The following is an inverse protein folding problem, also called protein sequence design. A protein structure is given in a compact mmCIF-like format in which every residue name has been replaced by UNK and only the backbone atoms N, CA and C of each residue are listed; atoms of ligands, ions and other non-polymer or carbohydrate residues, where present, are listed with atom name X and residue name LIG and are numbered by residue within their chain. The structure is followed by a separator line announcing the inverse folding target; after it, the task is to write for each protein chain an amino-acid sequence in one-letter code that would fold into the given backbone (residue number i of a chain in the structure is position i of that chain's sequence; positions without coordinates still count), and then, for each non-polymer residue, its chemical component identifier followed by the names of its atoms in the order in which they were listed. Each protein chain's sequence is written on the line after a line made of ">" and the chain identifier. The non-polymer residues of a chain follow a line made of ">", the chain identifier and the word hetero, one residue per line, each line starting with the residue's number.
data_IF_936267703023
#
_entry.id   IF_936267703023
#
_cell.length_a   1.000
_cell.length_b   1.000
_cell.length_c   1.000
_cell.angle_alpha   90.00
_cell.angle_beta   90.00
_cell.angle_gamma   90.00
#
_symmetry.space_group_name_H-M   'P 1'
#
loop_
_entity.id
_entity.type
_entity.pdbx_description
1 polymer ?
#
# COMPACT_ATOMS: atom_id res chain seq x y z
N UNK A 1 -9.70 3.66 -9.71
CA UNK A 1 -10.89 2.88 -8.35
C UNK A 1 -12.15 4.10 -7.93
N UNK A 2 -13.03 3.05 -7.96
CA UNK A 2 -14.47 4.07 -7.74
C UNK A 2 -14.40 3.99 -5.70
N UNK A 3 -14.15 5.04 -5.61
CA UNK A 3 -13.85 5.30 -4.37
C UNK A 3 -15.63 6.04 -3.91
N UNK A 4 -16.39 5.93 -4.66
CA UNK A 4 -18.14 6.15 -4.27
C UNK A 4 -18.57 4.89 -3.98
N UNK A 5 -18.24 3.79 -4.71
CA UNK A 5 -18.57 2.69 -4.49
C UNK A 5 -17.79 1.99 -3.39
N UNK A 6 -16.47 2.11 -3.00
CA UNK A 6 -15.76 1.89 -1.47
C UNK A 6 -16.70 2.74 -0.05
N UNK A 7 -16.82 3.38 -0.35
CA UNK A 7 -17.56 4.39 0.71
C UNK A 7 -18.78 3.53 1.29
N UNK A 8 -19.60 2.87 0.50
CA UNK A 8 -20.34 2.65 0.59
C UNK A 8 -20.18 1.04 0.67
N UNK A 9 -19.40 0.36 0.80
CA UNK A 9 -19.13 -0.85 1.13
C UNK A 9 -18.40 -1.03 2.82
N UNK A 10 -17.52 0.04 2.88
CA UNK A 10 -16.24 -0.12 3.59
C UNK A 10 -15.82 0.92 4.55
N UNK A 11 -15.45 0.96 5.80
CA UNK A 11 -15.35 2.64 6.13
C UNK A 11 -14.56 3.92 5.10
N UNK A 12 -14.41 4.39 6.03
CA UNK A 12 -13.92 5.73 5.12
C UNK A 12 -12.22 5.97 4.93
N UNK A 13 -11.54 5.78 3.53
CA UNK A 13 -10.09 5.54 3.71
C UNK A 13 -9.61 6.84 3.14
N UNK A 14 -8.47 7.58 3.87
CA UNK A 14 -7.48 8.54 3.20
C UNK A 14 -7.03 8.35 1.52
N UNK A 15 -7.19 8.84 0.76
CA UNK A 15 -6.57 9.08 -0.87
C UNK A 15 -5.49 9.99 -0.51
N UNK A 16 -4.43 9.98 -0.48
CA UNK A 16 -3.14 10.84 -1.10
C UNK A 16 -2.68 10.47 -2.15
N UNK A 17 -2.92 11.34 -3.43
CA UNK A 17 -1.78 11.50 -4.55
C UNK A 17 -0.07 11.44 -3.91
N UNK A 18 1.05 10.44 -4.36
CA UNK A 18 2.11 10.44 -4.60
C UNK A 18 2.26 9.94 -5.78
N UNK A 19 3.07 11.01 -6.14
CA UNK A 19 4.06 10.52 -7.76
C UNK A 19 4.90 10.15 -7.82
N UNK A 20 5.90 10.28 -6.72
CA UNK A 20 7.29 9.87 -6.62
C UNK A 20 7.98 9.02 -6.93
N UNK A 21 6.65 7.53 -7.02
CA UNK A 21 7.38 5.72 -6.69
C UNK A 21 5.80 5.60 -7.99
N UNK A 22 6.43 4.31 -8.20
CA UNK A 22 5.82 3.46 -9.24
C UNK A 22 5.32 1.96 -8.92
N UNK A 23 6.37 1.73 -7.27
CA UNK A 23 6.52 0.79 -7.00
C UNK A 23 4.93 0.58 -5.58
N UNK A 24 4.33 -0.76 -5.78
CA UNK A 24 3.46 -0.97 -4.89
C UNK A 24 4.08 -1.77 -3.82
N UNK A 25 3.98 -0.89 -2.54
CA UNK A 25 4.58 -1.21 -1.56
C UNK A 25 2.70 -1.34 -0.78
N UNK A 26 2.67 -2.41 0.54
CA UNK A 26 1.74 -2.04 1.39
C UNK A 26 2.71 -2.28 2.89
N UNK A 27 1.94 -1.38 3.86
CA UNK A 27 2.77 -0.98 5.23
C UNK A 27 1.38 -1.28 5.87
N UNK A 28 2.00 -2.27 6.79
CA UNK A 28 0.99 -2.90 7.88
C UNK A 28 1.19 -2.51 9.55
N UNK A 29 0.47 -2.04 10.36
CA UNK A 29 0.27 -1.10 11.18
C UNK A 29 1.71 -0.31 11.94
N UNK A 30 2.22 0.33 10.21
CA UNK A 30 4.04 0.78 10.52
C UNK A 30 4.56 0.09 11.20
N UNK A 31 4.94 -1.21 11.12
CA UNK A 31 6.35 -2.07 11.23
C UNK A 31 6.15 -2.98 10.21
N UNK A 32 5.57 -3.86 9.51
CA UNK A 32 5.19 -4.44 8.10
C UNK A 32 5.45 -4.52 6.51
N UNK A 33 6.53 -4.03 6.34
CA UNK A 33 6.88 -3.37 4.28
C UNK A 33 6.61 -4.66 3.77
N UNK A 34 5.27 -4.82 2.69
CA UNK A 34 6.04 -5.39 1.89
C UNK A 34 6.08 -4.59 0.65
N UNK A 35 6.46 -5.52 -0.14
CA UNK A 35 6.69 -4.97 -1.98
C UNK A 35 6.19 -5.94 -2.74
N UNK A 36 5.00 -5.03 -3.43
CA UNK A 36 4.09 -5.95 -4.72
C UNK A 36 4.77 -6.15 -5.57
N UNK A 37 5.26 -7.36 -6.71
CA UNK A 37 5.60 -7.40 -7.82
C UNK A 37 4.23 -7.34 -9.04
N UNK A 38 3.01 -7.21 -8.31
CA UNK A 38 2.32 -7.17 -9.24
C UNK A 38 1.04 -6.72 -9.24
N UNK A 39 -0.29 -6.26 -9.50
CA UNK A 39 -1.43 -5.32 -8.87
C UNK A 39 -2.32 -6.40 -7.43
N UNK A 40 -2.77 -6.38 -6.77
CA UNK A 40 -3.59 -6.86 -5.99
C UNK A 40 -4.70 -7.45 -6.71
N UNK A 41 -5.55 -7.24 -7.84
CA UNK A 41 -5.94 -7.60 -8.53
C UNK A 41 -5.94 -9.32 -9.08
N UNK A 42 -4.59 -8.94 -9.48
CA UNK A 42 -3.50 -10.41 -9.78
C UNK A 42 -3.40 -11.33 -8.76
N UNK A 43 -3.45 -10.92 -7.69
CA UNK A 43 -3.32 -12.01 -6.52
C UNK A 43 -4.19 -13.29 -6.11
N UNK A 44 -4.30 -13.49 -7.10
CA UNK A 44 -5.46 -15.13 -6.96
C UNK A 44 -5.96 -15.37 -8.47
N UNK A 45 -5.13 -14.85 -9.67
CA UNK A 45 -5.32 -14.89 -11.07
C UNK A 45 -3.94 -15.48 -11.36
N UNK A 46 -2.99 -15.30 -11.27
CA UNK A 46 -2.05 -15.66 -11.80
C UNK A 46 -0.78 -15.84 -10.60
N UNK A 47 0.05 -16.62 -10.33
CA UNK A 47 1.22 -16.45 -9.36
C UNK A 47 1.74 -15.40 -9.31
N UNK A 48 1.89 -14.97 -8.47
CA UNK A 48 2.34 -13.14 -7.70
C UNK A 48 3.75 -13.68 -6.37
N UNK A 49 4.53 -12.83 -7.14
CA UNK A 49 5.47 -12.65 -5.92
C UNK A 49 5.01 -11.30 -4.89
N UNK A 50 5.41 -12.08 -3.80
CA UNK A 50 5.63 -10.27 -2.73
C UNK A 50 7.12 -10.35 -1.93
N UNK A 51 7.32 -9.56 -1.26
CA UNK A 51 8.93 -9.85 -0.59
C UNK A 51 8.34 -8.84 1.16
N UNK A 52 8.51 -9.28 2.03
CA UNK A 52 8.68 -9.01 3.57
C UNK A 52 9.98 -7.88 3.42
N UNK A 53 10.07 -6.93 3.26
CA UNK A 53 10.96 -5.94 3.40
C UNK A 53 11.54 -5.60 5.11
N UNK A 54 12.74 -6.29 5.75
CA UNK A 54 12.60 -6.46 7.06
C UNK A 54 13.52 -4.81 7.44
N UNK A 55 12.69 -3.53 7.21
CA UNK A 55 13.26 -2.08 7.53
C UNK A 55 11.94 -2.12 8.53
N UNK A 56 12.54 -1.15 9.09
CA UNK A 56 11.48 -0.20 9.51
C UNK A 56 10.81 0.56 8.94
N UNK A 57 9.03 0.61 8.87
CA UNK A 57 8.24 0.94 8.09
C UNK A 57 8.22 2.56 8.19
N UNK A 58 8.59 3.09 9.35
CA UNK A 58 8.48 4.17 9.60
C UNK A 58 9.70 5.00 9.07
N UNK A 59 10.54 4.66 7.87
CA UNK A 59 11.40 5.22 7.27
C UNK A 59 10.58 5.82 5.70
N UNK A 60 9.37 4.82 5.47
CA UNK A 60 8.86 4.66 4.22
C UNK A 60 7.58 6.10 4.45
N UNK A 61 7.08 5.66 5.49
CA UNK A 61 6.06 6.63 6.14
C UNK A 61 6.53 7.95 6.74
N UNK A 62 7.36 8.61 7.18
CA UNK A 62 8.26 9.87 6.83
C UNK A 62 8.57 10.09 5.59
N UNK A 63 8.71 9.48 4.41
CA UNK A 63 8.76 10.30 3.29
C UNK A 63 7.18 10.60 2.75
N UNK A 64 6.55 9.90 3.50
CA UNK A 64 4.97 10.36 3.04
C UNK A 64 4.42 11.58 3.45
N UNK A 65 5.29 12.17 4.67
CA UNK A 65 5.08 13.20 5.52
C UNK A 65 4.03 13.02 6.40
N UNK A 66 3.65 11.91 6.96
CA UNK A 66 2.53 11.44 7.91
C UNK A 66 3.25 11.02 9.26
N UNK A 67 4.12 11.07 9.05
CA UNK A 67 5.09 10.67 10.54
C UNK A 67 5.29 11.98 11.36
N UNK A 68 4.35 12.87 11.24
CA UNK A 68 3.98 14.16 12.53
C UNK A 68 2.99 14.12 12.70
#
# INVERSE_FOLDING_TARGET
>A
MDLQKHKQQYPPIQVVQFSDSHDRILIIDYQRVYHLGASLKDLGRKWFAFSLIEREAFKVVDRLGMGK
#
